data_IF_846774525673
#
_entry.id   IF_846774525673
#
_cell.length_a   1.000
_cell.length_b   1.000
_cell.length_c   1.000
_cell.angle_alpha   90.00
_cell.angle_beta   90.00
_cell.angle_gamma   90.00
#
_symmetry.space_group_name_H-M   'P 1'
#
loop_
_entity.id
_entity.type
_entity.pdbx_description
1 polymer ?
#
# COMPACT_ATOMS: atom_id res chain seq x y z
N UNK A 1 1.09 8.79 -6.32
CA UNK A 1 0.09 7.89 -5.25
C UNK A 1 -1.11 7.86 -5.62
N UNK A 2 -1.72 8.60 -5.44
CA UNK A 2 -3.29 8.52 -5.70
C UNK A 2 -3.50 7.26 -6.54
N UNK A 3 -3.09 7.51 -8.36
CA UNK A 3 -2.96 6.71 -9.07
C UNK A 3 -2.42 5.50 -8.34
N UNK A 4 -1.24 5.17 -7.86
CA UNK A 4 -1.32 3.65 -7.43
C UNK A 4 -1.79 2.59 -7.09
N UNK A 5 -2.41 3.60 -6.11
CA UNK A 5 -3.62 2.71 -5.57
C UNK A 5 -5.00 2.77 -5.93
N UNK A 6 -5.68 3.65 -6.87
CA UNK A 6 -6.50 3.33 -7.85
C UNK A 6 -6.21 2.38 -8.68
N UNK A 7 -5.58 2.30 -9.57
CA UNK A 7 -4.66 1.13 -10.37
C UNK A 7 -4.21 -0.75 -9.40
N UNK A 8 -4.28 -0.03 -8.69
CA UNK A 8 -4.40 -1.53 -7.51
C UNK A 8 -5.80 -2.56 -7.24
N UNK A 9 -6.64 -1.43 -6.73
CA UNK A 9 -8.24 -1.99 -6.78
C UNK A 9 -9.03 -2.37 -7.58
N UNK A 10 -9.13 -1.24 -8.51
CA UNK A 10 -9.88 -1.72 -9.85
C UNK A 10 -9.30 -2.68 -10.97
N UNK A 11 -8.02 -2.84 -11.47
CA UNK A 11 -7.69 -3.27 -12.51
C UNK A 11 -6.83 -4.24 -12.27
N UNK A 12 -6.05 -4.28 -11.46
CA UNK A 12 -4.87 -5.41 -10.69
C UNK A 12 -5.97 -6.39 -9.74
N UNK A 13 -6.86 -5.82 -9.34
CA UNK A 13 -7.23 -7.35 -8.11
C UNK A 13 -8.79 -7.87 -9.11
N UNK A 14 -9.51 -6.92 -10.19
CA UNK A 14 -10.49 -7.71 -10.63
C UNK A 14 -10.92 -8.50 -10.66
N UNK A 15 -11.92 -9.16 -10.49
CA UNK A 15 -12.59 -10.52 -10.71
C UNK A 15 -11.25 -11.59 -10.13
N UNK A 16 -10.00 -11.53 -9.84
CA UNK A 16 -9.42 -12.59 -8.73
C UNK A 16 -9.53 -13.25 -7.66
N UNK A 17 -10.02 -14.16 -7.96
CA UNK A 17 -10.32 -15.09 -6.51
C UNK A 17 -9.07 -15.20 -5.54
N UNK A 18 -9.91 -15.69 -4.55
CA UNK A 18 -8.48 -15.68 -3.14
C UNK A 18 -7.47 -16.97 -3.73
N UNK A 19 -7.58 -17.56 -4.02
CA UNK A 19 -6.89 -18.74 -4.94
C UNK A 19 -5.46 -17.95 -5.65
N UNK A 20 -6.25 -17.18 -6.75
CA UNK A 20 -5.12 -16.35 -7.82
C UNK A 20 -4.74 -15.14 -7.21
N UNK A 21 -4.73 -14.80 -5.95
CA UNK A 21 -4.22 -13.91 -5.04
C UNK A 21 -3.17 -14.28 -4.09
N UNK A 22 -2.86 -15.55 -3.63
CA UNK A 22 -2.20 -16.80 -3.35
C UNK A 22 -1.54 -17.11 -4.11
N UNK A 23 -1.61 -17.17 -5.49
CA UNK A 23 -0.65 -17.60 -6.09
C UNK A 23 0.74 -17.43 -6.57
N UNK A 24 2.22 -18.23 -5.85
CA UNK A 24 3.00 -17.70 -6.34
C UNK A 24 4.06 -18.75 -7.40
N UNK A 25 4.65 -17.70 -8.28
CA UNK A 25 4.68 -18.19 -9.63
C UNK A 25 6.09 -19.30 -9.02
N UNK A 26 6.73 -19.32 -7.84
CA UNK A 26 7.89 -19.88 -7.63
C UNK A 26 8.19 -20.41 -5.83
N UNK A 27 8.41 -21.26 -4.89
CA UNK A 27 8.33 -21.08 -3.44
C UNK A 27 9.15 -19.70 -3.14
N UNK A 28 9.70 -18.84 -3.57
CA UNK A 28 10.48 -18.06 -2.90
C UNK A 28 9.63 -16.69 -3.90
N UNK A 29 8.63 -16.95 -4.55
CA UNK A 29 8.42 -15.34 -4.49
C UNK A 29 6.56 -14.89 -3.78
N UNK A 30 6.83 -13.27 -3.88
CA UNK A 30 5.51 -12.87 -3.13
C UNK A 30 4.08 -13.26 -4.05
N UNK A 31 3.09 -13.76 -3.01
CA UNK A 31 2.07 -13.35 -3.76
C UNK A 31 1.16 -12.06 -3.61
N UNK A 32 0.04 -11.99 -4.15
CA UNK A 32 -0.43 -10.71 -4.71
C UNK A 32 -1.08 -10.32 -3.32
N UNK A 33 -1.47 -10.80 -2.07
CA UNK A 33 -2.56 -10.28 -1.02
C UNK A 33 -1.44 -9.87 0.00
N UNK A 34 0.02 -11.04 -0.35
CA UNK A 34 1.28 -9.73 0.79
C UNK A 34 1.61 -8.68 -0.16
N UNK A 35 1.44 -8.73 -1.11
CA UNK A 35 1.64 -6.95 -1.57
C UNK A 35 0.92 -5.68 -1.51
N UNK A 36 -0.46 -6.52 -1.67
CA UNK A 36 -0.91 -5.04 -1.43
C UNK A 36 -0.95 -4.66 0.05
N UNK A 37 -1.22 -5.99 0.99
CA UNK A 37 -1.22 -5.30 2.12
C UNK A 37 0.70 -4.87 3.00
N UNK A 38 1.47 -5.18 2.28
CA UNK A 38 2.46 -4.79 2.26
C UNK A 38 2.97 -3.19 1.54
N UNK A 39 2.23 -2.94 0.78
CA UNK A 39 2.30 -1.49 0.23
C UNK A 39 1.46 -0.55 1.45
N UNK A 40 0.11 -1.42 1.74
CA UNK A 40 -0.48 0.24 2.69
C UNK A 40 0.09 0.07 3.85
N UNK A 41 1.17 -1.04 4.67
CA UNK A 41 1.98 -0.89 5.75
C UNK A 41 3.14 -0.07 5.47
N UNK A 42 3.76 -0.30 4.59
CA UNK A 42 5.07 0.90 4.09
C UNK A 42 4.38 2.12 4.21
N UNK A 43 3.73 2.18 3.32
CA UNK A 43 2.99 3.67 3.63
C UNK A 43 2.86 3.93 4.48
N UNK A 44 1.50 3.74 5.50
CA UNK A 44 1.26 4.24 6.74
C UNK A 44 2.79 4.45 7.86
N UNK A 45 3.32 3.43 7.68
CA UNK A 45 4.66 3.60 8.52
C UNK A 45 5.93 4.70 7.89
N UNK A 46 5.64 5.10 6.99
CA UNK A 46 6.37 6.50 6.46
C UNK A 46 5.58 7.55 6.62
N UNK A 47 4.85 7.51 6.32
CA UNK A 47 3.88 8.76 6.95
C UNK A 47 3.35 9.31 8.30
N UNK A 48 2.76 8.26 9.08
CA UNK A 48 2.62 8.15 10.44
C UNK A 48 3.87 8.17 11.42
N UNK A 49 4.82 6.95 11.14
CA UNK A 49 5.89 6.78 12.42
C UNK A 49 6.86 7.82 11.46
N UNK A 50 7.29 7.56 10.83
CA UNK A 50 8.61 8.53 9.91
C UNK A 50 8.21 9.90 9.97
N UNK A 51 7.29 10.25 9.06
CA UNK A 51 7.41 12.01 8.72
C UNK A 51 6.72 12.41 9.76
N UNK A 52 5.06 12.41 10.89
CA UNK A 52 4.69 12.66 11.78
C UNK A 52 5.10 12.15 12.67
N UNK A 53 5.79 11.63 13.08
CA UNK A 53 6.14 10.80 14.60
C UNK A 53 5.30 10.21 15.38
N UNK A 54 4.22 9.96 15.13
CA UNK A 54 3.12 9.43 16.08
C UNK A 54 3.26 7.88 15.40
N UNK A 55 1.77 6.78 16.33
CA UNK A 55 1.37 5.72 16.09
C UNK A 55 0.87 5.73 14.71
N UNK A 56 1.02 4.62 13.89
CA UNK A 56 0.21 4.27 12.56
C UNK A 56 -0.92 3.50 12.49
N UNK A 57 -1.66 4.06 11.74
CA UNK A 57 -3.11 4.09 11.42
C UNK A 57 -3.67 2.25 11.71
N UNK A 58 -2.90 1.56 11.62
CA UNK A 58 -2.63 0.41 12.27
C UNK A 58 -2.84 -0.35 13.64
N UNK A 59 -2.30 0.71 14.19
CA UNK A 59 -1.92 0.80 15.46
C UNK A 59 -3.07 1.34 16.42
N UNK A 60 -3.57 2.40 15.92
CA UNK A 60 -4.38 3.70 15.79
C UNK A 60 -5.55 2.96 16.23
N UNK A 61 -6.13 2.33 14.84
CA UNK A 61 -7.58 1.81 14.68
C UNK A 61 -7.31 0.89 14.49
N UNK A 62 -6.73 -0.31 15.14
CA UNK A 62 -6.79 -1.45 15.09
C UNK A 62 -7.06 -2.39 14.46
N UNK A 63 -6.09 -2.09 12.90
CA UNK A 63 -6.53 -2.92 11.35
C UNK A 63 -5.68 -4.17 11.78
N UNK A 64 -4.69 -4.42 12.54
CA UNK A 64 -4.29 -5.59 13.03
C UNK A 64 -5.08 -6.70 13.17
N UNK A 65 -6.46 -6.22 14.60
CA UNK A 65 -7.38 -7.21 14.92
C UNK A 65 -8.36 -7.62 13.69
N UNK A 66 -8.35 -6.41 12.35
CA UNK A 66 -9.65 -6.91 11.35
C UNK A 66 -8.53 -7.90 10.41
N UNK A 67 -7.89 -7.89 10.66
CA UNK A 67 -6.62 -8.44 9.11
C UNK A 67 -5.91 -9.99 10.25
N UNK A 68 -6.24 -10.11 11.34
CA UNK A 68 -5.80 -11.43 12.22
C UNK A 68 -4.57 -11.21 12.23
N UNK A 69 -3.49 -10.06 12.24
CA UNK A 69 -1.82 -9.61 12.29
C UNK A 69 -1.49 -9.19 13.18
N UNK A 70 -0.26 -9.61 14.22
CA UNK A 70 0.23 -8.99 15.35
C UNK A 70 0.43 -7.33 14.96
N UNK A 71 -0.05 -6.41 16.22
CA UNK A 71 0.36 -5.25 16.09
C UNK A 71 1.61 -4.46 15.66
N UNK A 72 2.74 -5.05 15.43
CA UNK A 72 3.76 -4.99 15.46
C UNK A 72 4.04 -5.45 14.10
N UNK A 73 3.66 -5.94 13.25
CA UNK A 73 3.77 -6.61 12.09
C UNK A 73 3.72 -5.63 10.91
N UNK A 74 4.92 -5.27 10.35
CA UNK A 74 4.67 -4.27 8.80
C UNK A 74 5.10 -4.98 7.27
N UNK A 75 5.92 -6.70 8.01
CA UNK A 75 5.54 -7.17 6.61
C UNK A 75 7.44 -6.85 5.89
N UNK A 76 8.31 -6.16 6.54
CA UNK A 76 9.45 -5.45 5.72
C UNK A 76 10.30 -6.58 6.36
N UNK A 77 11.04 -6.97 5.46
CA UNK A 77 11.96 -8.48 5.83
C UNK A 77 11.74 -10.24 5.91
N UNK A 78 10.05 -9.98 5.22
CA UNK A 78 9.74 -10.95 5.22
C UNK A 78 10.39 -12.21 4.82
N UNK A 79 11.16 -13.30 5.61
CA UNK A 79 10.87 -14.97 4.96
C UNK A 79 10.32 -14.85 3.93
N UNK A 80 10.61 -16.64 3.48
CA UNK A 80 9.62 -17.16 2.36
C UNK A 80 8.51 -17.73 3.46
N UNK A 81 8.66 -18.43 4.66
CA UNK A 81 8.08 -19.48 5.31
C UNK A 81 7.38 -17.80 5.87
N UNK A 82 7.83 -16.88 6.45
CA UNK A 82 6.47 -15.89 6.58
C UNK A 82 5.59 -15.47 5.95
N UNK A 83 5.79 -15.08 4.55
CA UNK A 83 4.92 -14.90 3.33
C UNK A 83 3.77 -16.43 3.14
N UNK A 84 4.56 -17.36 3.10
CA UNK A 84 3.72 -18.40 2.69
C UNK A 84 2.49 -18.41 4.36
N UNK A 85 3.07 -18.49 5.53
CA UNK A 85 2.28 -18.23 6.70
C UNK A 85 1.32 -17.32 6.82
N UNK A 86 1.34 -16.35 6.04
CA UNK A 86 0.45 -15.16 6.11
C UNK A 86 -0.81 -15.69 5.72
N UNK A 87 -1.94 -15.13 7.20
CA UNK A 87 -3.20 -15.42 7.03
C UNK A 87 -3.89 -15.07 5.45
N UNK A 88 -5.46 -15.81 5.20
CA UNK A 88 -5.70 -15.53 4.15
C UNK A 88 -6.91 -13.85 4.29
N UNK A 89 -5.92 -13.06 3.83
CA UNK A 89 -6.75 -11.59 4.08
C UNK A 89 -8.42 -11.79 3.54
N UNK A 90 -8.60 -11.03 4.43
CA UNK A 90 -10.45 -10.56 3.75
C UNK A 90 -9.75 -9.08 2.67
N UNK A 91 -10.05 -9.49 1.97
CA UNK A 91 -9.06 -8.62 0.74
C UNK A 91 -9.90 -7.08 1.14
N UNK A 92 -11.25 -7.14 1.43
CA UNK A 92 -12.31 -6.21 1.55
C UNK A 92 -11.65 -5.18 2.76
N UNK A 93 -11.04 -5.81 3.73
CA UNK A 93 -10.86 -5.07 4.72
C UNK A 93 -9.58 -4.74 4.60
N UNK A 94 -8.44 -5.18 3.64
CA UNK A 94 -7.00 -4.90 3.11
C UNK A 94 -6.86 -3.90 2.79
N UNK A 95 -8.35 -3.51 1.68
CA UNK A 95 -8.07 -2.06 0.95
C UNK A 95 -8.81 -0.86 1.45
N UNK A 96 -9.99 -1.78 2.25
CA UNK A 96 -10.42 -0.02 3.52
C UNK A 96 -9.42 0.13 4.08
N UNK A 97 -8.49 -0.71 4.93
CA UNK A 97 -7.20 -0.32 5.49
C UNK A 97 -6.03 0.92 4.71
N UNK A 98 -5.90 0.41 3.24
CA UNK A 98 -4.86 1.08 2.19
C UNK A 98 -6.00 2.45 2.08
N UNK A 99 -6.93 2.52 1.51
CA UNK A 99 -8.05 3.68 1.16
C UNK A 99 -7.61 4.70 2.43
N UNK A 100 -8.08 4.13 3.86
CA UNK A 100 -7.57 4.86 4.87
C UNK A 100 -6.18 5.30 5.28
N UNK A 101 -5.28 4.55 4.91
CA UNK A 101 -3.98 5.23 4.88
C UNK A 101 -3.79 5.91 3.72
N UNK A 102 -4.22 5.73 2.61
CA UNK A 102 -4.08 6.57 1.41
C UNK A 102 -4.99 8.29 1.94
N UNK A 103 -5.60 8.05 2.35
CA UNK A 103 -6.66 9.46 2.99
C UNK A 103 -5.92 10.28 3.85
N UNK A 104 -5.28 9.50 4.66
CA UNK A 104 -4.25 10.54 5.67
C UNK A 104 -3.15 10.59 4.72
N UNK A 105 -2.62 10.00 3.86
CA UNK A 105 -1.34 10.85 3.07
C UNK A 105 -1.76 11.89 2.66
N UNK A 106 -2.82 12.04 1.61
CA UNK A 106 -3.54 13.04 1.21
C UNK A 106 -3.50 14.32 2.00
N UNK A 107 -4.22 13.93 3.47
CA UNK A 107 -4.44 15.00 3.53
C UNK A 107 -3.04 15.79 4.60
N UNK A 108 -2.04 15.13 4.81
CA UNK A 108 -0.92 15.12 5.34
C UNK A 108 0.36 16.05 4.13
N UNK A 109 0.08 15.89 3.04
CA UNK A 109 0.59 16.54 2.13
C UNK A 109 -0.21 17.67 2.15
N UNK A 110 -1.07 17.91 1.54
CA UNK A 110 -2.26 19.47 1.43
C UNK A 110 -2.02 20.22 2.36
N UNK A 111 -1.59 19.71 3.86
CA UNK A 111 -1.30 20.61 4.66
C UNK A 111 0.62 20.83 5.15
N UNK A 112 1.12 20.67 3.84
CA UNK A 112 2.99 20.23 4.09
C UNK A 112 3.33 21.16 4.01
N UNK A 113 3.69 22.17 4.59
CA UNK A 113 4.79 23.53 3.87
C UNK A 113 5.60 23.23 2.60
N UNK A 114 6.16 24.12 1.62
CA UNK A 114 6.47 24.14 1.43
C UNK A 114 8.50 23.88 1.83
N UNK A 115 8.80 24.48 2.90
CA UNK A 115 9.81 24.57 3.63
C UNK A 115 10.13 23.03 4.04
N UNK A 116 9.08 22.40 4.34
CA UNK A 116 8.95 20.89 5.09
C UNK A 116 9.73 19.90 4.38
N UNK A 117 9.85 19.63 2.75
CA UNK A 117 10.22 19.00 2.12
C UNK A 117 11.92 18.66 2.12
N UNK A 118 12.70 19.38 2.72
CA UNK A 118 13.75 19.08 3.02
C UNK A 118 14.16 18.79 4.23
N UNK A 119 13.33 18.76 5.20
CA UNK A 119 12.99 18.30 6.64
C UNK A 119 13.17 17.08 6.50
N UNK A 120 14.21 16.60 7.85
CA UNK A 120 14.64 15.35 8.02
C UNK A 120 14.42 14.66 9.33
N UNK A 121 12.67 13.87 9.44
CA UNK A 121 11.95 13.99 10.70
C UNK A 121 13.08 13.02 11.40
N UNK A 122 14.02 12.21 10.98
CA UNK A 122 14.72 11.25 12.10
C UNK A 122 16.02 11.00 11.62
N UNK A 123 17.01 12.47 11.74
CA UNK A 123 18.65 12.17 11.27
C UNK A 123 19.42 11.66 12.05
N UNK A 124 19.04 10.75 12.85
CA UNK A 124 19.90 9.98 13.79
C UNK A 124 19.87 8.10 12.79
N UNK A 125 18.65 7.89 12.39
CA UNK A 125 18.37 6.55 12.34
C UNK A 125 18.57 6.99 10.90
N UNK A 126 17.77 7.70 9.97
CA UNK A 126 17.95 7.88 8.77
C UNK A 126 18.69 9.17 8.40
N UNK A 127 19.77 9.61 8.82
CA UNK A 127 20.56 10.84 8.06
C UNK A 127 20.51 11.26 6.69
N UNK A 128 19.57 11.98 6.27
CA UNK A 128 19.69 12.52 4.63
C UNK A 128 18.24 12.35 4.05
N UNK A 129 17.49 11.27 4.78
CA UNK A 129 16.41 10.96 4.48
C UNK A 129 15.06 11.71 4.79
N UNK A 130 15.11 12.95 3.54
CA UNK A 130 13.97 13.85 4.21
C UNK A 130 12.84 13.83 3.48
N UNK A 131 11.88 14.03 3.99
CA UNK A 131 9.94 14.08 3.52
C UNK A 131 10.19 13.96 2.11
N UNK A 132 10.87 15.42 1.20
CA UNK A 132 10.68 15.16 -0.06
C UNK A 132 11.43 13.44 -1.08
N UNK A 133 11.72 13.49 -0.18
CA UNK A 133 13.11 11.59 -0.68
C UNK A 133 11.96 10.58 -0.23
N UNK A 134 11.39 10.35 0.95
CA UNK A 134 10.46 9.27 1.94
C UNK A 134 9.44 9.48 0.71
N UNK A 135 8.75 10.48 -0.03
CA UNK A 135 7.33 10.54 -0.82
C UNK A 135 8.25 9.83 -1.87
N UNK A 136 9.47 10.25 -2.50
CA UNK A 136 9.61 9.97 -4.10
C UNK A 136 10.19 8.17 -3.88
N UNK A 137 10.85 7.40 -2.83
CA UNK A 137 10.74 6.47 -2.37
C UNK A 137 9.42 5.32 -2.56
N UNK A 138 8.16 6.23 -1.64
CA UNK A 138 6.97 5.39 -1.61
C UNK A 138 6.48 5.56 -2.75
N UNK A 139 6.82 6.30 -4.01
CA UNK A 139 5.94 6.72 -5.44
C UNK A 139 6.53 5.04 -5.84
N UNK A 140 8.41 5.34 -5.96
CA UNK A 140 8.93 3.86 -6.87
C UNK A 140 8.62 3.04 -6.40
N UNK A 141 8.60 2.30 -5.11
CA UNK A 141 8.11 1.30 -4.08
C UNK A 141 6.82 0.76 -4.76
N UNK A 142 5.70 1.75 -4.55
CA UNK A 142 4.71 1.61 -4.71
C UNK A 142 4.25 0.81 -6.57
N UNK A 143 4.77 2.09 -6.92
CA UNK A 143 5.10 1.25 -8.62
C UNK A 143 5.50 -0.04 -8.72
N UNK A 144 6.76 -0.19 -8.37
CA UNK A 144 7.01 -1.77 -8.76
C UNK A 144 6.38 -2.79 -7.98
N UNK A 145 6.08 -2.52 -6.91
CA UNK A 145 4.85 -3.47 -6.40
C UNK A 145 3.70 -3.67 -7.24
N UNK A 146 2.88 -2.81 -7.80
CA UNK A 146 2.42 -2.32 -8.55
C UNK A 146 1.82 -3.75 -10.03
N UNK A 147 3.61 -3.32 -10.39
CA UNK A 147 4.22 -4.04 -11.13
C UNK A 147 4.32 -5.53 -11.15
N UNK A 148 4.53 -6.19 -10.17
CA UNK A 148 4.25 -7.26 -9.81
C UNK A 148 3.45 -7.91 -10.08
N UNK A 149 1.93 -7.23 -9.13
CA UNK A 149 0.71 -7.34 -8.76
C UNK A 149 0.17 -7.50 -10.07
N UNK A 150 0.20 -6.41 -11.33
CA UNK A 150 0.15 -6.73 -12.45
C UNK A 150 0.42 -7.75 -13.26
N UNK A 151 2.03 -8.41 -13.47
CA UNK A 151 2.55 -9.90 -13.52
C UNK A 151 1.99 -11.10 -12.99
N UNK A 152 2.01 -10.82 -11.66
CA UNK A 152 1.25 -12.21 -11.50
C UNK A 152 0.21 -12.51 -11.79
N UNK A 153 -1.18 -11.46 -12.13
CA UNK A 153 -2.25 -11.55 -12.80
C UNK A 153 -2.29 -12.00 -13.94
N UNK A 154 -1.14 -11.40 -14.99
CA UNK A 154 -0.80 -11.34 -16.41
C UNK A 154 -0.65 -12.99 -16.37
N UNK A 155 0.06 -13.80 -15.50
CA UNK A 155 0.65 -15.39 -15.70
C UNK A 155 -0.42 -16.25 -15.40
N UNK A 156 -1.68 -15.87 -14.75
CA UNK A 156 -3.04 -16.63 -14.72
C UNK A 156 -4.23 -15.97 -15.51
N UNK A 157 -4.25 -14.63 -15.61
CA UNK A 157 -4.89 -14.46 -16.57
C UNK A 157 -4.59 -13.85 -18.14
N UNK A 158 -3.47 -13.98 -18.96
CA UNK A 158 -2.82 -13.77 -19.81
C UNK A 158 -3.00 -12.50 -20.11
N UNK A 159 -3.53 -11.55 -21.01
CA UNK A 159 -3.32 -10.41 -21.57
C UNK A 159 -4.57 -9.89 -21.47
N UNK A 160 -6.04 -10.40 -20.76
CA UNK A 160 -7.02 -10.04 -20.59
C UNK A 160 -7.07 -9.07 -19.38
N UNK A 161 -6.61 -7.95 -19.69
CA UNK A 161 -6.24 -6.40 -18.84
C UNK A 161 -8.14 -6.28 -19.07
N UNK A 162 -9.12 -5.84 -18.02
CA UNK A 162 -10.46 -5.13 -18.25
C UNK A 162 -10.23 -4.15 -19.09
N UNK A 163 -10.62 -3.73 -20.06
CA UNK A 163 -10.81 -2.90 -20.97
C UNK A 163 -10.88 -1.29 -20.46
N UNK A 164 -11.20 -1.17 -18.98
CA UNK A 164 -11.42 0.15 -18.11
C UNK A 164 -9.89 0.48 -18.36
N UNK A 165 -9.18 -0.01 -18.04
CA UNK A 165 -7.55 0.01 -18.09
C UNK A 165 -7.06 1.52 -19.20
N UNK A 166 -7.97 1.01 -20.00
CA UNK A 166 -7.06 1.80 -21.71
C UNK A 166 -8.51 3.11 -21.69
N UNK A 167 -9.28 3.06 -21.64
CA UNK A 167 -10.29 3.99 -21.18
C UNK A 167 -10.71 5.11 -20.10
N UNK A 168 -9.74 4.77 -18.86
CA UNK A 168 -10.81 5.33 -18.24
C UNK A 168 -9.84 6.63 -17.91
N UNK A 169 -9.89 7.74 -18.71
CA UNK A 169 -9.38 9.11 -18.17
C UNK A 169 -10.75 9.30 -17.19
N UNK A 170 -10.59 8.84 -16.24
CA UNK A 170 -11.35 9.15 -14.78
C UNK A 170 -10.68 10.17 -14.30
N UNK A 171 -11.58 11.23 -13.86
CA UNK A 171 -11.12 12.18 -13.38
C UNK A 171 -10.19 12.20 -11.98
N UNK A 172 -9.13 13.04 -11.54
CA UNK A 172 -8.89 12.70 -10.28
C UNK A 172 -10.14 12.55 -9.56
N UNK A 173 -9.93 11.41 -8.65
CA UNK A 173 -11.21 11.04 -7.67
C UNK A 173 -11.67 12.21 -6.69
N UNK A 174 -12.39 12.53 -6.46
CA UNK A 174 -13.47 13.17 -5.33
C UNK A 174 -12.36 13.45 -4.13
N UNK A 175 -12.35 14.30 -3.83
CA UNK A 175 -11.08 14.47 -2.27
C UNK A 175 -11.76 13.41 -1.33
N UNK A 176 -11.01 12.76 -0.45
CA UNK A 176 -11.66 11.91 0.50
C UNK A 176 -12.28 12.27 1.38
N UNK A 177 -13.83 11.55 1.88
CA UNK A 177 -14.64 11.60 2.53
C UNK A 177 -14.70 12.34 3.92
N UNK A 178 -15.01 13.20 4.36
CA UNK A 178 -14.42 14.01 5.35
C UNK A 178 -15.22 12.59 6.47
N UNK A 179 -15.04 12.20 7.06
CA UNK A 179 -15.34 11.23 8.19
C UNK A 179 -16.43 12.50 9.03
N UNK A 180 -17.50 12.33 9.07
CA UNK A 180 -18.14 13.07 10.09
C UNK A 180 -17.42 12.89 11.70
N UNK A 181 -17.52 14.44 11.94
CA UNK A 181 -17.28 14.38 13.54
C UNK A 181 -17.50 13.88 14.65
#
# INVERSE_FOLDING_TARGET
MYKIWADVERPALSGLTAAERRFQPHAHANHIDFIVWHMARDEDGEIHTFAQRTNSLWQREAWYEKLGLPPEDDGFGYTVEQVVALPRLAIADCLAYYEAVRCATLRYLDGLPPADWERCPDPTRRPGYTIGRMLSHLIVEGSQHLGQVAYLRGLQRGLEYPTSWVSSRTPWPEPCPERGR
#
